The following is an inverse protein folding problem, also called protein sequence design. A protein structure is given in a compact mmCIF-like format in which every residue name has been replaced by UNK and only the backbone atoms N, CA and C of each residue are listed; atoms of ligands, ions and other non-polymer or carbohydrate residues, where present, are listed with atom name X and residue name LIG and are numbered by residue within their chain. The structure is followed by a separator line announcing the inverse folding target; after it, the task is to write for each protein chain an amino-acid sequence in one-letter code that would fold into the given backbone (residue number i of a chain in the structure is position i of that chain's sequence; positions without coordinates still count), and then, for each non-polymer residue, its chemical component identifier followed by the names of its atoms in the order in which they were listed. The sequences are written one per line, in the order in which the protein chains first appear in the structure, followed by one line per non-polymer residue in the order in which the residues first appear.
data_IF_950453614653
#
_entry.id   IF_950453614653
#
_cell.length_a   1.000
_cell.length_b   1.000
_cell.length_c   1.000
_cell.angle_alpha   90.00
_cell.angle_beta   90.00
_cell.angle_gamma   90.00
#
_symmetry.space_group_name_H-M   'P 1'
#
loop_
_entity.id
_entity.type
_entity.pdbx_description
1 polymer ?
#
# COMPACT_ATOMS: atom_id res chain seq x y z
N UNK A 1 17.43 11.78 3.67
CA UNK A 1 16.28 12.65 4.26
C UNK A 1 15.13 11.67 4.83
N UNK A 2 14.48 12.24 5.43
CA UNK A 2 13.40 11.33 5.97
C UNK A 2 12.54 11.66 5.06
N UNK A 3 11.63 10.34 5.11
CA UNK A 3 10.28 9.98 3.62
C UNK A 3 9.11 10.59 4.55
N UNK A 4 8.35 10.42 3.61
CA UNK A 4 7.30 10.96 4.15
C UNK A 4 6.49 9.56 4.30
N UNK A 5 5.70 9.27 5.43
CA UNK A 5 4.98 8.07 5.65
C UNK A 5 3.45 8.44 5.65
N UNK A 6 3.16 7.38 4.81
CA UNK A 6 1.72 8.06 4.03
C UNK A 6 0.88 6.43 4.44
N UNK A 7 -0.31 6.30 4.74
CA UNK A 7 -0.99 5.32 4.90
C UNK A 7 -2.03 5.55 3.66
N UNK A 8 -2.62 4.64 3.09
CA UNK A 8 -3.61 4.88 1.49
C UNK A 8 -4.80 4.35 2.15
N UNK A 9 -6.08 5.24 2.22
CA UNK A 9 -7.14 4.78 2.72
C UNK A 9 -7.66 3.90 1.39
N UNK A 10 -7.98 2.84 1.71
CA UNK A 10 -8.78 1.98 1.18
C UNK A 10 -7.76 0.95 -0.22
N UNK A 11 -7.97 -0.36 -0.63
CA UNK A 11 -7.24 -1.52 -0.78
C UNK A 11 -8.02 -2.02 -2.46
N UNK A 12 -8.49 -0.99 -3.24
CA UNK A 12 -8.63 -1.97 -4.13
C UNK A 12 -8.41 -0.74 -5.14
N UNK A 13 -8.92 -1.13 -7.04
CA UNK A 13 -9.16 0.10 -7.69
C UNK A 13 -8.35 1.33 -8.02
N UNK A 14 -8.78 2.18 -7.61
CA UNK A 14 -8.01 3.63 -7.50
C UNK A 14 -6.68 3.19 -6.48
N UNK A 15 -7.04 3.02 -5.58
CA UNK A 15 -5.75 2.82 -4.41
C UNK A 15 -4.95 2.30 -4.70
N UNK A 16 -4.71 1.67 -5.20
CA UNK A 16 -4.00 -0.11 -6.05
C UNK A 16 -3.20 0.95 -6.86
N UNK A 17 -3.97 1.51 -8.15
CA UNK A 17 -3.42 2.50 -9.33
C UNK A 17 -2.64 3.48 -8.77
N UNK A 18 -3.27 4.81 -7.73
CA UNK A 18 -2.60 5.74 -7.29
C UNK A 18 -0.75 5.34 -6.46
N UNK A 19 -1.01 3.99 -5.69
CA UNK A 19 -0.21 3.40 -5.56
C UNK A 19 1.25 3.13 -6.41
N UNK A 20 0.82 2.04 -7.35
CA UNK A 20 1.80 1.90 -8.50
C UNK A 20 1.98 2.82 -9.20
N UNK A 21 1.30 4.07 -9.58
CA UNK A 21 1.87 5.44 -10.47
C UNK A 21 2.59 6.40 -10.11
N UNK A 22 2.09 6.49 -8.63
CA UNK A 22 3.18 7.44 -7.90
C UNK A 22 3.71 7.36 -6.27
N UNK A 23 3.52 6.07 -5.90
CA UNK A 23 4.41 6.11 -4.43
C UNK A 23 5.05 4.77 -4.84
N UNK A 24 5.32 3.39 -5.51
CA UNK A 24 5.42 2.13 -5.75
C UNK A 24 7.42 2.17 -5.78
N UNK A 25 7.96 3.28 -6.76
CA UNK A 25 9.23 2.92 -6.10
C UNK A 25 9.94 4.21 -6.05
N UNK A 26 8.89 5.24 -5.68
CA UNK A 26 9.15 6.71 -5.30
C UNK A 26 10.04 7.05 -3.72
N UNK A 27 11.42 7.02 -3.49
CA UNK A 27 12.32 7.65 -2.49
C UNK A 27 12.00 8.45 -1.58
N UNK A 28 11.38 9.51 -1.99
CA UNK A 28 10.51 10.05 -0.98
C UNK A 28 9.13 10.01 0.04
N UNK A 29 8.52 8.39 -0.38
CA UNK A 29 7.38 8.40 0.43
C UNK A 29 8.23 7.09 0.63
N UNK A 30 7.03 6.77 1.83
CA UNK A 30 6.99 5.07 2.56
C UNK A 30 5.58 4.85 2.80
N UNK A 31 5.03 4.28 2.10
CA UNK A 31 3.64 3.44 2.29
C UNK A 31 3.62 2.64 3.25
N UNK A 32 3.10 2.44 4.11
CA UNK A 32 3.49 1.60 5.61
C UNK A 32 1.51 1.22 5.57
N UNK A 33 0.93 1.54 4.66
CA UNK A 33 -0.56 0.59 5.28
C UNK A 33 -1.43 0.93 3.76
N UNK A 34 -2.20 0.35 3.56
CA UNK A 34 -3.17 0.40 3.48
C UNK A 34 -4.58 0.17 4.07
N UNK A 35 -5.98 0.44 4.24
CA UNK A 35 -6.80 0.33 5.11
C UNK A 35 -8.16 0.02 4.28
N UNK A 36 -8.74 -1.08 4.95
CA UNK A 36 -10.21 -1.53 3.77
C UNK A 36 -11.36 -1.83 4.97
N UNK A 37 -12.63 -1.61 4.61
CA UNK A 37 -13.65 -2.10 5.15
C UNK A 37 -14.67 -3.16 4.74
N UNK A 38 -14.78 -2.77 3.09
CA UNK A 38 -15.80 -3.10 1.97
C UNK A 38 -15.82 -4.84 1.83
N UNK A 39 -14.30 -5.35 1.86
CA UNK A 39 -13.93 -6.18 0.90
C UNK A 39 -13.59 -7.68 1.78
N UNK A 40 -14.63 -8.45 2.07
CA UNK A 40 -14.53 -9.94 2.62
C UNK A 40 -13.29 -10.19 2.87
N UNK A 41 -12.55 -10.61 3.83
CA UNK A 41 -11.74 -11.27 4.04
C UNK A 41 -10.45 -10.73 3.58
N UNK A 42 -10.34 -9.00 3.05
CA UNK A 42 -9.05 -8.33 2.66
C UNK A 42 -8.13 -8.46 3.88
N UNK A 43 -9.07 -7.91 5.47
CA UNK A 43 -8.10 -7.69 6.23
C UNK A 43 -6.88 -8.17 6.62
N UNK A 44 -6.02 -7.99 7.03
CA UNK A 44 -4.77 -8.65 7.23
C UNK A 44 -3.79 -9.37 6.16
N UNK A 45 -4.63 -8.99 4.73
CA UNK A 45 -3.78 -9.46 3.60
C UNK A 45 -2.66 -8.73 3.63
N UNK A 46 -1.63 -8.68 2.46
CA UNK A 46 -0.87 -7.95 2.26
C UNK A 46 -1.19 -7.32 0.38
N UNK A 47 -0.62 -6.23 0.19
CA UNK A 47 -0.63 -6.02 -0.97
C UNK A 47 0.33 -6.53 -1.48
N UNK A 48 0.73 -7.34 -2.49
CA UNK A 48 1.77 -8.37 -2.66
C UNK A 48 3.21 -7.54 -3.45
N UNK A 49 4.01 -8.37 -2.22
CA UNK A 49 5.33 -8.07 -2.84
C UNK A 49 5.80 -7.73 -4.45
N UNK A 50 5.58 -9.26 -4.97
CA UNK A 50 5.89 -8.86 -6.56
C UNK A 50 5.05 -7.81 -7.30
N UNK A 51 4.42 -7.39 -7.01
CA UNK A 51 3.54 -5.82 -7.38
C UNK A 51 4.07 -4.64 -6.71
N UNK A 52 4.49 -4.54 -5.12
CA UNK A 52 4.75 -3.81 -4.72
C UNK A 52 6.08 -2.80 -5.09
N UNK A 53 6.96 -3.46 -6.00
CA UNK A 53 8.02 -2.69 -6.26
C UNK A 53 9.52 -2.81 -5.47
N UNK A 54 10.53 -2.26 -5.76
CA UNK A 54 11.97 -2.38 -4.92
C UNK A 54 11.62 -2.16 -3.64
N UNK A 55 11.39 -1.04 -3.47
CA UNK A 55 10.75 -0.57 -1.77
C UNK A 55 10.34 -1.37 -1.06
N UNK A 56 9.67 -2.11 -1.23
CA UNK A 56 8.54 -2.69 -0.65
C UNK A 56 8.40 -3.85 -0.39
N UNK A 57 9.98 -5.25 -0.97
CA UNK A 57 9.93 -5.96 -0.64
C UNK A 57 9.18 -7.52 0.38
N UNK A 58 8.45 -7.20 0.91
CA UNK A 58 8.13 -7.85 2.04
C UNK A 58 6.02 -7.29 1.77
N UNK A 59 5.67 -6.70 0.72
CA UNK A 59 4.64 -6.50 0.22
C UNK A 59 4.00 -5.02 1.45
N UNK A 60 2.70 -4.83 1.17
CA UNK A 60 2.08 -3.56 1.86
C UNK A 60 1.13 -3.92 2.96
N UNK A 61 1.07 -3.89 4.27
CA UNK A 61 0.00 -4.59 5.09
C UNK A 61 -1.51 -3.89 4.91
N UNK A 62 -2.35 -4.29 4.71
CA UNK A 62 -3.73 -4.47 5.02
C UNK A 62 -4.58 -4.53 6.07
N UNK A 63 -5.22 -3.31 6.57
CA UNK A 63 -5.79 -3.10 8.20
C UNK A 63 -7.38 -2.70 7.75
N UNK A 64 -8.05 -2.82 8.67
CA UNK A 64 -9.46 -2.82 8.72
C UNK A 64 -9.38 -1.03 9.54
N UNK A 65 -9.86 -0.30 8.65
CA UNK A 65 -10.06 0.78 8.64
C UNK A 65 -11.26 1.38 9.70
#
# INVERSE_FOLDING_TARGET
MRRNRVIIMGAAGRDFHNFNTVFRDNESYEVIAFTATQIPNIEGRRYPPELAGRLYPDGIPIYPE
#
